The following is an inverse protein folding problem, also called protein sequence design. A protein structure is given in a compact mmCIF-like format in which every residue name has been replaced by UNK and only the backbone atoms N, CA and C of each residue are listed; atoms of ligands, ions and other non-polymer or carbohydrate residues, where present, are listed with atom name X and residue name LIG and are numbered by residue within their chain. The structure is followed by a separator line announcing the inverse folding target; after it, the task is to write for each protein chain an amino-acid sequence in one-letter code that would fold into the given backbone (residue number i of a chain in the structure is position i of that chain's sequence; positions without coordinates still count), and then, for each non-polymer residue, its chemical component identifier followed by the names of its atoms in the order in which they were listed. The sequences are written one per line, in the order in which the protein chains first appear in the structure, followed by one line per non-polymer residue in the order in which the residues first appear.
data_IF_154841892418
#
_entry.id   IF_154841892418
#
_cell.length_a   1.000
_cell.length_b   1.000
_cell.length_c   1.000
_cell.angle_alpha   90.00
_cell.angle_beta   90.00
_cell.angle_gamma   90.00
#
_symmetry.space_group_name_H-M   'P 1'
#
loop_
_entity.id
_entity.type
_entity.pdbx_description
1 polymer ?
#
# COMPACT_ATOMS: atom_id res chain seq x y z
N UNK A 1 5.84 31.30 -23.64
CA UNK A 1 5.48 30.38 -23.81
C UNK A 1 4.76 29.60 -22.83
N UNK A 2 3.63 28.92 -23.09
CA UNK A 2 2.38 28.37 -22.34
C UNK A 2 3.40 27.45 -21.88
N UNK A 3 3.54 27.18 -20.37
CA UNK A 3 3.93 26.09 -20.15
C UNK A 3 2.89 24.55 -20.26
N UNK A 4 3.70 23.46 -20.92
CA UNK A 4 2.77 22.41 -21.12
C UNK A 4 1.99 22.28 -19.99
N UNK A 5 0.95 22.26 -20.19
CA UNK A 5 0.23 21.56 -18.74
C UNK A 5 0.80 20.13 -18.66
N UNK A 6 1.36 19.79 -17.29
CA UNK A 6 1.80 18.85 -16.90
C UNK A 6 0.90 17.56 -16.72
N UNK A 7 0.61 16.95 -17.47
CA UNK A 7 -0.53 15.68 -17.04
C UNK A 7 0.31 14.39 -16.51
N UNK A 8 -0.68 14.52 -14.78
CA UNK A 8 -0.16 13.42 -14.45
C UNK A 8 -1.70 12.15 -15.08
N UNK A 9 -0.78 10.65 -15.06
CA UNK A 9 -1.94 9.64 -15.02
C UNK A 9 -1.25 8.73 -13.58
N UNK A 10 -2.41 8.54 -13.20
CA UNK A 10 -2.27 7.56 -12.34
C UNK A 10 -3.10 5.76 -12.50
N UNK A 11 -2.37 5.66 -11.97
CA UNK A 11 -2.81 3.99 -12.43
C UNK A 11 -3.00 2.83 -11.39
N UNK A 12 -3.46 1.51 -10.78
CA UNK A 12 -3.76 0.57 -10.48
C UNK A 12 -2.81 -0.38 -10.84
N UNK A 13 -2.14 -1.04 -9.84
CA UNK A 13 -1.44 -2.52 -10.12
C UNK A 13 -2.36 -3.85 -10.90
N UNK A 14 -3.12 -4.01 -9.84
CA UNK A 14 -4.15 -5.20 -9.88
C UNK A 14 -4.93 -5.22 -10.93
N UNK A 15 -5.02 -5.88 -12.05
CA UNK A 15 -5.72 -5.95 -12.59
C UNK A 15 -5.91 -5.11 -13.99
N UNK A 16 -4.79 -4.41 -13.90
CA UNK A 16 -4.25 -2.72 -14.44
C UNK A 16 -2.79 -3.08 -15.29
N UNK A 17 -1.70 -2.65 -14.51
CA UNK A 17 -0.73 -2.98 -14.48
C UNK A 17 0.09 -4.23 -14.56
N UNK A 18 -0.48 -5.11 -13.93
CA UNK A 18 -0.15 -6.48 -13.12
C UNK A 18 -0.82 -7.27 -14.09
N UNK A 19 -0.33 -8.29 -14.44
CA UNK A 19 -1.17 -9.40 -14.93
C UNK A 19 -2.02 -10.56 -14.28
N UNK A 20 -3.14 -10.71 -14.27
CA UNK A 20 -3.57 -11.71 -13.51
C UNK A 20 -2.20 -13.21 -13.71
N UNK A 21 -2.85 -14.06 -12.31
CA UNK A 21 -2.18 -15.07 -12.04
C UNK A 21 -3.17 -16.25 -11.29
N UNK A 22 -2.82 -17.36 -11.19
CA UNK A 22 -3.63 -18.47 -9.95
C UNK A 22 -3.48 -17.73 -8.60
N UNK A 23 -2.45 -17.24 -8.39
CA UNK A 23 -2.41 -16.69 -6.93
C UNK A 23 -1.83 -15.06 -7.03
N UNK A 24 -2.06 -14.54 -5.59
CA UNK A 24 -1.88 -12.59 -5.65
C UNK A 24 0.00 -12.65 -5.94
N UNK A 25 0.99 -13.62 -5.55
CA UNK A 25 1.95 -13.82 -5.02
C UNK A 25 2.31 -13.97 -7.05
N UNK A 26 2.11 -14.92 -7.72
CA UNK A 26 2.89 -15.04 -8.84
C UNK A 26 2.14 -13.77 -10.10
N UNK A 27 1.21 -12.66 -9.50
CA UNK A 27 1.11 -11.26 -10.25
C UNK A 27 2.17 -10.95 -10.97
N UNK A 28 2.62 -10.20 -12.26
CA UNK A 28 3.41 -10.19 -12.63
C UNK A 28 3.78 -8.54 -13.35
N UNK A 29 4.17 -7.87 -13.86
CA UNK A 29 4.81 -6.78 -14.61
C UNK A 29 5.11 -7.35 -15.62
N UNK A 30 4.83 -7.04 -16.86
CA UNK A 30 5.22 -7.52 -18.31
C UNK A 30 6.27 -6.28 -18.44
N UNK A 31 7.27 -6.65 -19.41
CA UNK A 31 8.14 -5.73 -20.02
C UNK A 31 7.75 -4.72 -21.00
N UNK A 32 6.97 -5.18 -21.51
CA UNK A 32 5.90 -3.96 -22.58
C UNK A 32 5.45 -3.17 -21.64
N UNK A 33 4.79 -3.50 -20.23
CA UNK A 33 4.18 -2.87 -19.91
C UNK A 33 5.21 -1.59 -19.41
N UNK A 34 6.31 -1.81 -18.29
CA UNK A 34 7.21 -1.31 -18.31
C UNK A 34 8.03 0.12 -19.34
N UNK A 35 8.11 -0.74 -20.48
CA UNK A 35 8.75 0.41 -21.71
C UNK A 35 7.69 1.23 -21.93
N UNK A 36 6.52 1.07 -21.69
CA UNK A 36 5.19 2.06 -21.99
C UNK A 36 5.32 3.22 -21.24
N UNK A 37 5.45 2.85 -19.40
CA UNK A 37 5.74 3.67 -18.56
C UNK A 37 6.46 4.29 -18.56
N UNK A 38 8.00 4.03 -19.43
CA UNK A 38 9.48 5.04 -19.70
C UNK A 38 9.27 5.90 -20.54
N UNK A 39 8.49 5.29 -21.40
CA UNK A 39 8.12 6.25 -23.04
C UNK A 39 7.18 7.18 -22.49
N UNK A 40 6.13 7.21 -21.89
CA UNK A 40 4.98 8.01 -21.18
C UNK A 40 6.26 9.57 -20.23
N UNK A 41 6.53 9.02 -19.50
CA UNK A 41 7.56 9.52 -18.44
C UNK A 41 8.91 10.34 -19.42
N UNK A 42 9.31 9.85 -20.82
CA UNK A 42 9.89 10.41 -21.17
C UNK A 42 9.73 11.53 -21.71
N UNK A 43 8.30 11.62 -22.15
CA UNK A 43 7.27 12.40 -22.92
C UNK A 43 6.50 13.60 -22.46
N UNK A 44 7.30 13.82 -20.87
CA UNK A 44 7.07 14.41 -20.21
C UNK A 44 5.87 14.76 -19.27
N UNK A 45 5.06 13.22 -19.28
CA UNK A 45 3.87 13.01 -18.43
C UNK A 45 4.45 12.67 -17.15
N UNK A 46 3.81 13.17 -16.13
CA UNK A 46 4.05 13.03 -14.70
C UNK A 46 3.40 11.16 -14.57
N UNK A 47 4.05 10.26 -13.45
CA UNK A 47 3.21 9.08 -13.36
C UNK A 47 3.27 8.82 -12.15
N UNK A 48 1.90 8.35 -11.62
CA UNK A 48 1.54 7.51 -10.10
C UNK A 48 0.97 6.67 -10.32
N UNK A 49 1.34 5.11 -9.01
CA UNK A 49 1.04 4.41 -8.74
C UNK A 49 0.10 4.61 -7.76
N UNK A 50 -1.22 3.82 -7.45
CA UNK A 50 -2.28 3.93 -6.50
C UNK A 50 -2.98 2.14 -6.68
N UNK A 51 -2.44 1.87 -5.22
CA UNK A 51 -3.12 0.71 -4.90
C UNK A 51 -3.11 0.11 -3.86
N UNK A 52 -4.65 -1.01 -3.61
CA UNK A 52 -4.43 -1.52 -2.24
C UNK A 52 -3.15 -2.29 -1.45
N UNK A 53 -2.27 -2.83 -2.47
CA UNK A 53 -1.69 -3.35 -1.55
C UNK A 53 -0.16 -2.76 -0.66
N UNK A 54 -0.50 -3.60 0.30
CA UNK A 54 0.77 -3.19 1.29
C UNK A 54 2.04 -2.78 0.81
N UNK A 55 3.03 -1.98 1.75
CA UNK A 55 4.69 -2.25 1.38
C UNK A 55 5.28 -3.31 0.85
N UNK A 56 5.12 -4.28 1.43
CA UNK A 56 5.41 -5.83 1.63
C UNK A 56 5.22 -6.68 0.04
N UNK A 57 4.19 -6.02 -0.26
CA UNK A 57 3.66 -6.57 -2.03
C UNK A 57 3.60 -5.38 -2.89
N UNK A 58 3.70 -4.58 -2.63
CA UNK A 58 4.04 -3.23 -3.54
C UNK A 58 5.51 -2.91 -4.25
N UNK A 59 6.15 -2.40 -3.19
CA UNK A 59 7.89 -1.94 -3.13
C UNK A 59 8.21 -2.86 -4.70
N UNK A 60 8.35 -4.18 -4.63
CA UNK A 60 9.24 -4.24 -5.63
C UNK A 60 8.38 -3.87 -7.37
N UNK A 61 7.26 -3.11 -7.23
CA UNK A 61 7.06 -2.71 -8.22
C UNK A 61 7.60 -1.29 -8.41
N UNK A 62 7.47 -0.93 -7.57
CA UNK A 62 8.37 0.51 -7.67
C UNK A 62 9.50 0.66 -7.66
N UNK A 63 10.53 0.09 -7.60
CA UNK A 63 11.34 -0.24 -8.05
C UNK A 63 11.57 -0.39 -9.61
N UNK A 64 11.08 -0.40 -10.44
CA UNK A 64 11.08 -1.32 -11.80
C UNK A 64 10.25 -0.25 -13.03
N UNK A 65 9.74 0.96 -12.09
CA UNK A 65 8.94 1.63 -12.85
C UNK A 65 9.58 3.32 -12.46
N UNK A 66 9.32 4.24 -13.67
CA UNK A 66 9.52 5.86 -13.09
C UNK A 66 8.92 6.44 -12.69
N UNK A 67 8.54 6.30 -11.47
CA UNK A 67 7.02 6.98 -10.92
C UNK A 67 7.40 8.09 -10.31
N UNK A 68 6.84 9.05 -10.44
CA UNK A 68 7.10 10.32 -9.32
C UNK A 68 5.99 10.43 -8.20
N UNK A 69 5.04 9.56 -8.03
CA UNK A 69 4.49 9.07 -6.37
C UNK A 69 4.10 7.28 -6.12
N UNK A 70 4.23 7.15 -5.59
CA UNK A 70 3.38 5.38 -4.62
C UNK A 70 2.54 5.74 -3.82
N UNK A 71 1.26 4.92 -4.43
CA UNK A 71 0.48 5.71 -3.05
C UNK A 71 -0.03 3.72 -2.48
N UNK A 72 0.15 3.65 -1.37
CA UNK A 72 0.42 2.61 -1.06
C UNK A 72 -1.17 2.18 -0.05
N UNK A 73 -1.94 1.31 0.11
CA UNK A 73 -2.54 0.94 1.09
C UNK A 73 -3.94 1.87 1.28
N UNK A 74 -4.39 1.48 -0.31
CA UNK A 74 -5.72 2.86 -0.71
C UNK A 74 -5.49 4.54 -0.39
N UNK A 75 -4.25 4.53 0.27
CA UNK A 75 -3.92 5.94 0.42
C UNK A 75 -3.59 6.38 1.47
N UNK A 76 -3.35 5.44 2.23
CA UNK A 76 -2.78 5.36 3.67
C UNK A 76 -1.61 6.14 3.96
N UNK A 77 -0.27 5.63 3.03
CA UNK A 77 0.59 5.76 2.63
C UNK A 77 0.70 6.25 1.17
N UNK A 78 1.73 7.48 1.18
CA UNK A 78 1.88 8.12 0.17
C UNK A 78 3.22 8.78 0.21
N UNK A 79 3.73 7.89 -0.72
CA UNK A 79 5.81 8.59 -1.07
C UNK A 79 5.53 9.41 -2.82
N UNK A 80 5.93 10.24 -2.17
CA UNK A 80 5.95 11.28 -3.43
C UNK A 80 7.30 11.68 -3.95
N UNK A 81 8.24 10.68 -3.02
CA UNK A 81 9.69 10.50 -3.98
C UNK A 81 10.35 9.46 -4.14
N UNK A 82 10.02 8.60 -4.45
CA UNK A 82 10.02 7.10 -4.39
C UNK A 82 11.13 6.08 -4.53
N UNK A 83 12.20 7.11 -5.47
CA UNK A 83 13.89 7.09 -5.07
C UNK A 83 14.16 7.40 -3.92
N UNK A 84 13.78 7.94 -3.61
CA UNK A 84 14.83 8.20 -2.14
C UNK A 84 13.93 7.45 -0.52
N UNK A 85 13.12 6.33 -0.83
CA UNK A 85 12.61 5.34 -0.09
C UNK A 85 13.48 4.75 -0.09
N UNK A 86 13.05 3.34 0.99
CA UNK A 86 13.69 2.39 1.03
C UNK A 86 12.15 1.29 1.79
N UNK A 87 12.56 -0.18 1.79
CA UNK A 87 11.73 -1.02 2.42
C UNK A 87 11.10 -0.26 3.88
N UNK A 88 12.89 -0.17 4.42
CA UNK A 88 12.39 -0.44 5.85
C UNK A 88 12.16 1.04 6.50
N UNK A 89 12.14 2.25 5.84
CA UNK A 89 11.80 3.79 5.79
C UNK A 89 10.55 3.84 5.59
N UNK A 90 9.69 3.11 4.70
CA UNK A 90 7.99 2.96 4.09
C UNK A 90 7.25 2.19 5.17
N UNK A 91 8.22 0.94 5.67
CA UNK A 91 7.11 0.16 6.90
C UNK A 91 7.98 0.51 8.77
N UNK A 92 8.59 1.75 8.99
CA UNK A 92 9.25 1.98 10.05
C UNK A 92 7.91 2.48 10.57
N UNK A 93 6.92 3.72 10.05
CA UNK A 93 6.24 4.22 10.83
C UNK A 93 6.45 5.68 11.03
N UNK A 94 7.83 6.03 10.64
CA UNK A 94 8.42 7.15 11.14
C UNK A 94 8.12 7.94 9.90
N UNK A 95 7.93 9.20 9.59
CA UNK A 95 8.13 10.58 8.49
C UNK A 95 9.49 11.03 8.52
N UNK A 96 9.93 11.34 7.36
CA UNK A 96 10.89 11.98 7.53
C UNK A 96 10.33 13.85 7.29
N UNK A 97 11.45 14.68 7.91
CA UNK A 97 11.12 15.93 7.71
C UNK A 97 11.30 16.50 7.03
N UNK A 98 11.84 16.23 5.43
CA UNK A 98 11.39 16.36 4.18
C UNK A 98 9.88 16.83 3.58
N UNK A 99 8.86 15.85 4.13
CA UNK A 99 7.83 15.68 3.59
C UNK A 99 7.52 15.22 2.51
N UNK A 100 8.22 14.19 2.20
CA UNK A 100 8.02 12.66 0.99
C UNK A 100 7.14 12.19 1.56
N UNK A 101 7.05 11.90 2.46
CA UNK A 101 6.42 10.70 2.59
C UNK A 101 4.93 11.27 3.43
N UNK A 102 3.56 10.86 3.18
CA UNK A 102 2.35 10.96 3.87
C UNK A 102 2.18 9.89 4.55
N UNK A 103 1.90 10.21 5.84
CA UNK A 103 0.64 8.91 6.00
C UNK A 103 -0.44 9.41 6.83
N UNK A 104 -1.61 8.56 6.42
CA UNK A 104 -3.07 9.10 6.49
C UNK A 104 -3.70 8.06 7.23
N UNK A 105 -4.44 7.72 8.29
CA UNK A 105 -4.84 6.58 8.99
C UNK A 105 -5.73 7.48 10.59
N UNK A 106 -5.75 6.43 11.06
CA UNK A 106 -6.52 6.79 12.16
C UNK A 106 -5.98 6.14 13.25
N UNK A 107 -6.30 6.40 14.74
CA UNK A 107 -5.51 5.64 16.06
C UNK A 107 -5.94 4.19 15.93
N UNK A 108 -4.87 3.67 16.00
CA UNK A 108 -5.01 1.91 16.04
C UNK A 108 -6.20 1.75 17.46
N UNK A 109 -5.86 2.31 18.57
CA UNK A 109 -7.41 2.35 19.50
C UNK A 109 -8.77 2.59 19.07
N UNK A 110 -8.89 3.16 18.03
CA UNK A 110 -10.06 3.80 17.48
C UNK A 110 -10.37 2.59 16.55
N UNK A 111 -9.73 2.09 15.54
CA UNK A 111 -9.61 0.75 14.59
C UNK A 111 -9.96 -0.63 15.62
N UNK A 112 -9.77 -0.93 16.83
CA UNK A 112 -9.70 -1.74 17.66
C UNK A 112 -11.00 -1.85 18.09
N UNK A 113 -11.36 -0.29 18.19
CA UNK A 113 -13.02 -0.25 19.21
C UNK A 113 -14.16 -0.57 17.48
N UNK A 114 -13.54 -0.44 16.47
CA UNK A 114 -14.72 -0.82 15.83
C UNK A 114 -14.67 -1.79 14.80
N UNK A 115 -13.52 -2.52 15.20
CA UNK A 115 -13.42 -4.09 15.05
C UNK A 115 -14.04 -5.16 15.82
N UNK A 116 -14.34 -4.41 17.20
CA UNK A 116 -14.92 -5.16 18.17
C UNK A 116 -15.88 -4.81 18.14
N UNK A 117 -16.78 -3.39 18.07
CA UNK A 117 -17.86 -2.80 17.50
C UNK A 117 -18.68 -3.61 16.48
N UNK A 118 -18.14 -4.14 15.54
CA UNK A 118 -18.42 -5.02 14.52
C UNK A 118 -18.47 -6.79 14.92
N UNK A 119 -17.60 -7.12 15.83
CA UNK A 119 -17.68 -8.34 15.86
C UNK A 119 -18.46 -8.88 16.86
N UNK A 120 -19.38 -8.03 17.94
CA UNK A 120 -20.29 -8.23 19.06
C UNK A 120 -21.46 -8.21 17.76
N UNK A 121 -21.41 -7.45 16.67
CA UNK A 121 -22.77 -7.10 15.91
C UNK A 121 -22.86 -8.09 15.24
N UNK A 122 -21.86 -8.88 14.46
CA UNK A 122 -21.59 -9.95 13.43
C UNK A 122 -20.47 -10.54 14.29
N UNK A 123 -20.90 -11.85 14.71
CA UNK A 123 -20.31 -12.76 15.75
C UNK A 123 -19.58 -13.78 14.48
N UNK A 124 -18.67 -13.95 14.23
CA UNK A 124 -17.57 -14.88 13.15
C UNK A 124 -17.17 -14.18 12.37
N UNK A 125 -17.14 -12.92 11.86
CA UNK A 125 -16.37 -11.82 11.28
C UNK A 125 -15.17 -12.10 10.84
N UNK A 126 -14.42 -12.31 9.97
CA UNK A 126 -12.92 -12.13 9.95
C UNK A 126 -12.51 -10.87 9.77
N UNK A 127 -11.70 -9.95 10.26
CA UNK A 127 -11.23 -8.77 10.31
C UNK A 127 -9.68 -8.93 10.51
N UNK A 128 -8.91 -7.49 10.32
CA UNK A 128 -7.73 -7.02 10.81
C UNK A 128 -7.58 -5.69 10.71
N UNK A 129 -6.47 -5.07 11.37
CA UNK A 129 -6.22 -3.99 11.63
C UNK A 129 -4.79 -3.99 10.74
N UNK A 130 -4.28 -2.86 9.44
CA UNK A 130 -2.97 -3.50 9.15
C UNK A 130 -2.78 -1.86 9.55
N UNK A 131 -0.96 -1.78 9.61
CA UNK A 131 -0.40 -0.86 10.48
C UNK A 131 1.12 -1.12 10.39
N UNK A 132 1.82 0.19 9.81
CA UNK A 132 3.17 -0.40 9.81
C UNK A 132 4.01 -1.67 9.19
N UNK A 133 2.81 -2.07 8.10
CA UNK A 133 2.89 -3.23 7.05
C UNK A 133 2.81 -4.45 7.97
N UNK A 134 2.19 -4.70 8.90
CA UNK A 134 1.72 -5.91 9.83
C UNK A 134 0.08 -5.88 10.12
N UNK A 135 -0.57 -7.02 9.76
CA UNK A 135 -1.36 -7.35 9.80
C UNK A 135 -2.07 -7.61 11.52
N UNK A 136 -3.20 -7.49 12.55
CA UNK A 136 -3.10 -7.37 13.46
C UNK A 136 -5.15 -8.19 12.35
N UNK A 137 -4.87 -9.36 13.12
CA UNK A 137 -5.88 -10.21 12.51
C UNK A 137 -7.10 -11.13 13.72
N UNK A 138 -7.92 -11.35 13.54
CA UNK A 138 -8.49 -12.67 14.34
C UNK A 138 -8.80 -13.67 13.43
N UNK A 139 -8.38 -14.05 12.81
CA UNK A 139 -8.32 -15.23 11.61
C UNK A 139 -6.91 -15.10 11.11
N UNK A 140 -6.34 -16.65 10.46
CA UNK A 140 -5.11 -16.64 10.11
C UNK A 140 -5.01 -16.22 8.59
N UNK A 141 -4.05 -15.12 8.61
CA UNK A 141 -4.04 -14.66 7.32
C UNK A 141 -3.05 -15.80 6.02
N UNK A 142 -2.13 -16.40 6.89
CA UNK A 142 -1.54 -17.02 5.88
C UNK A 142 -2.45 -18.14 5.05
N UNK A 143 -3.64 -18.17 4.94
CA UNK A 143 -4.75 -19.20 4.40
C UNK A 143 -4.70 -18.43 2.66
N UNK A 144 -4.49 -16.79 2.88
CA UNK A 144 -4.84 -16.10 1.89
C UNK A 144 -3.16 -15.63 1.12
N UNK A 145 -2.57 -15.21 2.14
CA UNK A 145 -1.59 -14.41 2.08
C UNK A 145 -0.43 -14.95 2.63
N UNK A 146 0.80 -16.06 1.79
CA UNK A 146 1.85 -16.48 2.34
C UNK A 146 3.11 -15.61 2.83
N UNK A 147 2.95 -14.17 2.38
CA UNK A 147 4.09 -12.98 1.83
C UNK A 147 3.96 -12.47 3.18
N UNK A 148 2.75 -11.94 3.39
CA UNK A 148 2.57 -10.65 4.43
C UNK A 148 3.03 -10.97 6.04
N UNK A 149 3.38 -10.32 6.97
CA UNK A 149 3.31 -10.55 8.30
C UNK A 149 2.30 -10.01 9.34
N UNK A 150 1.39 -10.96 10.05
CA UNK A 150 0.54 -10.82 10.60
C UNK A 150 0.48 -11.54 12.43
N UNK A 151 -0.22 -10.84 12.56
CA UNK A 151 -0.25 -11.60 13.98
C UNK A 151 -2.01 -11.92 14.79
N UNK A 152 -2.02 -12.76 15.45
CA UNK A 152 -3.25 -13.07 16.19
C UNK A 152 -3.59 -11.79 16.73
N UNK A 153 -4.78 -11.74 16.76
CA UNK A 153 -5.56 -10.96 18.05
C UNK A 153 -7.05 -11.17 18.36
N UNK A 154 -7.65 -10.38 18.99
CA UNK A 154 -8.97 -10.04 19.75
C UNK A 154 -9.20 -8.82 19.92
N UNK A 155 -8.41 -7.60 19.15
CA UNK A 155 -8.47 -5.99 19.06
C UNK A 155 -8.08 -5.98 20.56
N UNK A 156 -7.58 -6.19 21.87
CA UNK A 156 -7.08 -5.86 23.19
C UNK A 156 -5.81 -5.50 23.26
N UNK A 157 -4.90 -6.10 22.58
CA UNK A 157 -3.25 -6.10 22.59
C UNK A 157 -2.68 -5.40 20.78
N UNK A 158 -3.53 -4.81 20.43
CA UNK A 158 -2.81 -4.22 19.35
C UNK A 158 -2.27 -3.26 19.66
N UNK A 159 -0.69 -2.69 18.98
CA UNK A 159 0.27 -1.92 20.00
C UNK A 159 -0.58 -0.40 19.26
N UNK A 160 -0.01 0.54 20.24
CA UNK A 160 -0.58 2.07 19.49
C UNK A 160 0.36 2.20 18.57
N UNK A 161 -0.56 3.07 17.45
CA UNK A 161 -0.38 3.80 16.65
C UNK A 161 -1.11 4.11 15.29
N UNK A 162 -0.86 4.22 14.34
CA UNK A 162 -2.09 4.86 13.34
C UNK A 162 -2.17 3.71 12.58
N UNK A 163 -3.11 3.33 12.29
CA UNK A 163 -3.55 2.38 11.92
C UNK A 163 -3.83 2.77 10.23
N UNK A 164 -3.16 2.20 9.18
CA UNK A 164 -3.74 2.38 7.51
C UNK A 164 -4.93 1.88 7.17
N UNK A 165 -5.56 0.40 7.16
CA UNK A 165 -6.77 0.07 7.45
C UNK A 165 -7.43 -0.66 8.17
N UNK A 166 -8.47 -0.77 8.18
CA UNK A 166 -9.44 -2.32 8.58
C UNK A 166 -9.63 -2.70 7.39
#
# INVERSE_FOLDING_TARGET
MTNPEQRLIVTDLDGTLLHDAPTFEERFITQRSIDTVKRMHDAGYRFAVATARPVSTGFEYAGKLPVDAYIYLNGALIDFAPERSDYDLLTSGRLPSDGHLLKVGFSSARACEVCRYLLDEIPGLSLGVVMDDVRYTNFDVSVYWKTQTWQFTDFTDVPDGIADKI
#
